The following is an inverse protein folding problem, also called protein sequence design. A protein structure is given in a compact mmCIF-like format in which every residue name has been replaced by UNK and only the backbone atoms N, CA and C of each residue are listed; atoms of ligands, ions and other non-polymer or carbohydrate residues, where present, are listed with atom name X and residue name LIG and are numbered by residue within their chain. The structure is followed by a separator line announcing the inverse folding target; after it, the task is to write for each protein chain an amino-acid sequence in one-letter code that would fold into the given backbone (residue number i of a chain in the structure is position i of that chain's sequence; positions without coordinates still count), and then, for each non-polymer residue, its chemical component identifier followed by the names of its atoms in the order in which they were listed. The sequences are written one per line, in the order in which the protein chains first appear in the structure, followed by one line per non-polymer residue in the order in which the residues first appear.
data_IF_421398805025
#
_entry.id   IF_421398805025
#
_cell.length_a   1.000
_cell.length_b   1.000
_cell.length_c   1.000
_cell.angle_alpha   90.00
_cell.angle_beta   90.00
_cell.angle_gamma   90.00
#
_symmetry.space_group_name_H-M   'P 1'
#
loop_
_entity.id
_entity.type
_entity.pdbx_description
1 polymer ?
#
# COMPACT_ATOMS: atom_id res chain seq x y z
N UNK A 1 14.45 -39.78 39.59
CA UNK A 1 13.22 -40.40 38.21
C UNK A 1 12.86 -39.22 38.18
N UNK A 2 12.34 -38.20 37.34
CA UNK A 2 12.34 -38.07 36.14
C UNK A 2 12.87 -36.48 35.85
N UNK A 3 14.20 -36.22 35.34
CA UNK A 3 14.34 -35.58 33.89
C UNK A 3 13.42 -35.29 33.63
N UNK A 4 13.32 -33.80 32.91
CA UNK A 4 14.07 -32.73 32.68
C UNK A 4 13.00 -32.38 31.39
N UNK A 5 13.05 -31.02 31.71
CA UNK A 5 12.59 -30.23 30.61
C UNK A 5 13.31 -28.56 30.66
N UNK A 6 14.78 -28.24 30.60
CA UNK A 6 15.19 -27.18 29.88
C UNK A 6 15.07 -27.11 28.46
N UNK A 7 14.26 -26.28 28.19
CA UNK A 7 14.56 -25.50 26.68
C UNK A 7 13.22 -24.90 25.80
N UNK A 8 13.31 -23.17 26.40
CA UNK A 8 12.67 -22.33 25.40
C UNK A 8 13.27 -21.19 25.85
N UNK A 9 14.47 -20.89 25.78
CA UNK A 9 15.41 -19.70 25.83
C UNK A 9 16.41 -19.48 24.18
N UNK A 10 15.15 -19.83 22.70
CA UNK A 10 15.68 -19.34 21.57
C UNK A 10 15.96 -17.75 21.15
N UNK A 11 17.09 -17.55 21.55
CA UNK A 11 17.83 -16.83 20.67
C UNK A 11 17.45 -15.52 20.73
N UNK A 12 17.77 -14.07 21.66
CA UNK A 12 17.88 -13.22 21.30
C UNK A 12 19.06 -13.27 21.31
N UNK A 13 19.97 -13.18 20.18
CA UNK A 13 20.95 -13.52 19.64
C UNK A 13 21.22 -11.50 19.73
N UNK A 14 21.63 -10.92 20.41
CA UNK A 14 22.42 -9.20 20.10
C UNK A 14 23.23 -9.50 19.11
N UNK A 15 22.93 -9.13 17.93
CA UNK A 15 23.80 -8.49 16.68
C UNK A 15 24.70 -7.26 17.04
N UNK A 16 25.35 -7.49 18.30
CA UNK A 16 26.43 -6.32 18.78
C UNK A 16 27.44 -6.27 17.79
N UNK A 17 28.17 -5.83 16.34
CA UNK A 17 28.83 -5.12 15.68
C UNK A 17 29.74 -6.46 14.95
N UNK A 18 29.22 -7.05 14.41
CA UNK A 18 29.76 -7.83 12.96
C UNK A 18 30.15 -6.93 12.21
N UNK A 19 31.75 -6.06 12.20
CA UNK A 19 32.09 -5.35 11.08
C UNK A 19 31.60 -5.93 9.33
N UNK A 20 31.20 -5.20 8.47
CA UNK A 20 31.05 -5.73 7.16
C UNK A 20 32.40 -6.18 6.62
N UNK A 21 32.06 -7.30 5.73
CA UNK A 21 33.64 -7.52 5.08
C UNK A 21 33.49 -6.79 3.81
N UNK A 22 31.92 -6.01 3.09
CA UNK A 22 31.77 -5.09 2.39
C UNK A 22 32.73 -4.25 1.96
N UNK A 23 33.60 -3.68 1.29
CA UNK A 23 34.46 -2.87 0.50
C UNK A 23 33.23 -1.60 0.40
N UNK A 24 33.99 -0.39 0.30
CA UNK A 24 32.56 0.91 -0.34
C UNK A 24 32.78 0.90 -1.11
N UNK A 25 33.44 0.45 -2.01
CA UNK A 25 33.20 0.41 -3.91
C UNK A 25 32.04 -1.10 -4.08
N UNK A 26 32.39 -1.69 -3.27
CA UNK A 26 31.04 -3.04 -2.99
C UNK A 26 29.69 -2.87 -3.13
N UNK A 27 29.56 -2.07 -1.82
CA UNK A 27 28.26 -1.20 -1.47
C UNK A 27 27.91 -0.12 -2.36
N UNK A 28 28.71 0.42 -3.32
CA UNK A 28 28.33 1.50 -3.85
C UNK A 28 28.06 0.84 -5.21
N UNK A 29 28.66 -0.47 -5.51
CA UNK A 29 28.22 -1.23 -6.52
C UNK A 29 27.05 -1.60 -6.61
N UNK A 30 26.36 -2.03 -5.20
CA UNK A 30 24.95 -2.84 -4.98
C UNK A 30 24.16 -1.40 -4.86
N UNK A 31 24.22 -0.60 -4.20
CA UNK A 31 22.85 0.16 -3.84
C UNK A 31 23.30 1.55 -4.82
N UNK A 32 23.94 1.83 -5.74
CA UNK A 32 24.46 2.87 -6.14
C UNK A 32 25.21 4.00 -5.11
N UNK A 33 25.99 4.98 -5.80
CA UNK A 33 26.49 6.27 -5.35
C UNK A 33 25.33 7.13 -4.70
N UNK A 34 24.13 7.47 -5.01
CA UNK A 34 23.24 8.37 -4.65
C UNK A 34 22.01 7.88 -3.55
N UNK A 35 21.48 6.02 -3.57
CA UNK A 35 21.14 5.71 -2.66
C UNK A 35 21.94 5.93 -1.04
N UNK A 36 23.35 4.72 -1.44
CA UNK A 36 24.15 4.94 -0.20
C UNK A 36 24.70 6.16 0.52
N UNK A 37 24.99 7.11 -0.10
CA UNK A 37 25.06 8.43 0.34
C UNK A 37 23.80 8.78 1.03
N UNK A 38 22.63 8.55 0.68
CA UNK A 38 21.70 9.12 1.80
C UNK A 38 21.38 8.37 3.18
N UNK A 39 22.07 6.63 2.94
CA UNK A 39 21.90 6.29 4.52
C UNK A 39 23.39 6.85 5.10
N UNK A 40 24.61 7.46 4.55
CA UNK A 40 26.10 8.00 5.01
C UNK A 40 25.52 8.81 5.67
N UNK A 41 24.61 10.03 5.13
CA UNK A 41 24.18 11.15 5.34
C UNK A 41 23.72 10.66 6.89
N UNK A 42 22.41 10.32 7.43
CA UNK A 42 21.62 9.94 8.26
C UNK A 42 22.63 9.16 9.61
N UNK A 43 23.67 8.96 8.83
CA UNK A 43 24.77 7.83 9.69
C UNK A 43 26.19 8.40 10.05
N UNK A 44 26.17 9.80 9.94
CA UNK A 44 27.30 10.91 10.42
C UNK A 44 28.98 10.15 9.62
N UNK A 45 28.25 9.61 8.38
CA UNK A 45 29.07 9.15 7.63
C UNK A 45 29.93 7.49 7.85
N UNK A 46 29.47 6.80 9.16
CA UNK A 46 29.21 5.83 8.90
C UNK A 46 29.08 4.80 8.18
N UNK A 47 29.90 3.64 7.65
CA UNK A 47 29.83 2.83 6.61
C UNK A 47 28.88 1.79 7.26
N UNK A 48 29.49 1.28 8.30
CA UNK A 48 28.62 -0.28 8.60
C UNK A 48 26.91 0.16 9.33
N UNK A 49 27.27 1.37 10.02
CA UNK A 49 25.45 1.79 10.84
C UNK A 49 24.68 2.22 9.72
N UNK A 50 25.63 2.87 8.47
CA UNK A 50 24.59 2.87 7.23
C UNK A 50 24.00 1.80 6.41
N UNK A 51 24.84 0.51 6.46
CA UNK A 51 24.45 -0.95 5.87
C UNK A 51 23.62 -1.16 6.60
N UNK A 52 23.80 -1.01 8.29
CA UNK A 52 22.50 -1.45 9.14
C UNK A 52 21.35 -1.15 8.87
N UNK A 53 21.55 -0.06 8.85
CA UNK A 53 20.21 0.99 8.67
C UNK A 53 19.24 1.02 7.36
N UNK A 54 20.03 0.69 6.24
CA UNK A 54 19.68 0.13 4.77
C UNK A 54 18.79 -1.28 4.87
N UNK A 55 19.31 -1.87 5.53
CA UNK A 55 18.94 -3.63 5.64
C UNK A 55 17.72 -3.70 6.52
N UNK A 56 17.77 -2.76 8.03
CA UNK A 56 16.68 -2.33 8.40
C UNK A 56 15.41 -1.34 7.53
N UNK A 57 15.60 -0.55 7.24
CA UNK A 57 14.90 0.11 5.87
C UNK A 57 14.17 -1.15 5.56
N UNK A 58 14.55 -1.62 4.61
CA UNK A 58 13.96 -3.09 4.08
C UNK A 58 13.25 -4.00 4.35
N UNK A 59 13.88 -4.10 5.54
CA UNK A 59 12.99 -4.79 6.37
C UNK A 59 11.74 -3.96 6.97
N UNK A 60 11.49 -2.92 7.45
CA UNK A 60 10.58 -1.85 7.94
C UNK A 60 9.79 -2.25 6.32
N UNK A 61 10.16 -1.47 5.75
CA UNK A 61 9.31 -1.27 4.20
C UNK A 61 8.64 -2.93 3.73
N UNK A 62 9.00 -3.99 3.54
CA UNK A 62 8.71 -5.14 3.60
C UNK A 62 7.39 -5.20 4.47
N UNK A 63 7.41 -5.16 5.51
CA UNK A 63 6.41 -5.01 6.89
C UNK A 63 5.36 -4.31 6.32
N UNK A 64 5.54 -2.98 5.91
CA UNK A 64 4.84 -2.04 6.19
C UNK A 64 4.07 -2.47 4.47
N UNK A 65 4.49 -2.47 3.80
CA UNK A 65 4.14 -3.38 2.56
C UNK A 65 3.01 -4.12 2.99
N UNK A 66 3.34 -5.35 3.47
CA UNK A 66 2.46 -6.24 4.33
C UNK A 66 0.91 -5.69 4.44
N UNK A 67 1.55 -4.85 5.48
CA UNK A 67 -0.27 -4.47 5.95
C UNK A 67 -1.00 -3.26 4.86
N UNK A 68 -0.13 -2.98 4.21
CA UNK A 68 -0.73 -1.93 2.86
C UNK A 68 -1.59 -3.08 1.46
N UNK A 69 -0.83 -3.90 1.37
CA UNK A 69 -1.66 -5.03 0.78
C UNK A 69 -2.87 -5.73 1.42
N UNK A 70 -3.10 -6.03 2.71
CA UNK A 70 -3.96 -6.33 3.60
C UNK A 70 -5.10 -4.98 3.09
N UNK A 71 -4.78 -3.98 3.52
CA UNK A 71 -5.67 -2.78 3.14
C UNK A 71 -5.93 -2.81 1.49
N UNK A 72 -5.19 -2.86 0.61
CA UNK A 72 -5.40 -2.88 -0.67
C UNK A 72 -6.85 -4.18 -0.76
N UNK A 73 -6.77 -5.16 -0.27
CA UNK A 73 -7.64 -5.94 -0.78
C UNK A 73 -9.24 -5.64 0.09
N UNK A 74 -8.89 -5.15 1.09
CA UNK A 74 -10.08 -4.80 2.25
C UNK A 74 -10.71 -3.67 1.16
N UNK A 75 -10.16 -2.77 1.25
CA UNK A 75 -10.67 -2.06 0.31
C UNK A 75 -11.17 -2.09 -1.07
N UNK A 76 -10.13 -2.76 -2.32
CA UNK A 76 -10.96 -3.57 -3.37
C UNK A 76 -12.37 -4.09 -3.45
N UNK A 77 -12.32 -5.11 -2.21
CA UNK A 77 -13.61 -5.94 -1.60
C UNK A 77 -14.86 -4.83 -1.35
N UNK A 78 -14.59 -3.94 -0.84
CA UNK A 78 -15.80 -2.92 -0.13
C UNK A 78 -15.78 -2.52 -1.69
N UNK A 79 -15.10 -1.79 -2.19
CA UNK A 79 -15.69 -0.87 -3.37
C UNK A 79 -16.31 -1.72 -4.88
N UNK A 80 -16.30 -3.19 -4.69
CA UNK A 80 -16.62 -3.60 -5.31
C UNK A 80 -17.95 -4.46 -4.54
N UNK A 81 -18.04 -4.46 -3.85
CA UNK A 81 -19.12 -5.03 -2.73
C UNK A 81 -20.55 -4.00 -3.50
N UNK A 82 -20.04 -2.90 -3.32
CA UNK A 82 -21.06 -1.48 -3.51
C UNK A 82 -21.48 -1.37 -4.89
N UNK A 83 -20.34 -2.15 -6.07
CA UNK A 83 -20.67 -1.32 -7.19
C UNK A 83 -21.39 -2.25 -8.06
N UNK A 84 -21.17 -3.81 -7.55
CA UNK A 84 -21.63 -5.15 -7.92
C UNK A 84 -23.19 -5.49 -6.93
N UNK A 85 -23.78 -4.54 -6.61
CA UNK A 85 -25.34 -4.37 -6.47
C UNK A 85 -26.08 -3.96 -7.74
N UNK A 86 -25.14 -3.04 -8.18
CA UNK A 86 -25.81 -2.30 -9.72
C UNK A 86 -25.56 -2.76 -10.87
N UNK A 87 -24.15 -3.20 -10.52
CA UNK A 87 -23.70 -3.55 -11.92
C UNK A 87 -23.30 -5.08 -11.81
N UNK A 88 -23.83 -6.06 -12.04
CA UNK A 88 -22.60 -7.41 -11.72
C UNK A 88 -22.06 -7.83 -12.75
N UNK A 89 -20.70 -8.36 -12.26
CA UNK A 89 -19.87 -8.78 -12.71
C UNK A 89 -19.36 -7.35 -13.14
N UNK A 90 -19.20 -6.09 -13.37
CA UNK A 90 -18.95 -5.06 -14.09
C UNK A 90 -17.23 -5.08 -15.22
N UNK A 91 -16.54 -6.15 -14.47
CA UNK A 91 -15.19 -5.92 -15.05
C UNK A 91 -14.89 -7.02 -16.29
N UNK A 92 -16.20 -7.96 -16.28
CA UNK A 92 -15.77 -8.95 -16.88
C UNK A 92 -17.11 -8.79 -18.17
N UNK A 93 -18.40 -8.47 -18.05
CA UNK A 93 -19.50 -8.10 -18.39
C UNK A 93 -19.12 -7.16 -19.77
N UNK A 94 -18.90 -6.92 -20.71
CA UNK A 94 -18.75 -6.44 -22.10
C UNK A 94 -20.08 -5.40 -22.16
N UNK A 95 -20.90 -5.36 -21.66
CA UNK A 95 -22.67 -4.78 -21.61
C UNK A 95 -22.61 -3.60 -20.34
N UNK A 96 -22.08 -3.99 -19.41
CA UNK A 96 -21.95 -3.34 -18.32
C UNK A 96 -21.54 -1.46 -18.36
N UNK A 97 -22.63 -1.48 -17.89
CA UNK A 97 -22.76 0.55 -18.05
C UNK A 97 -21.70 1.60 -17.18
N UNK A 98 -21.18 0.62 -16.03
CA UNK A 98 -20.38 1.03 -14.76
C UNK A 98 -19.17 2.14 -15.63
N UNK A 99 -18.72 1.83 -16.65
CA UNK A 99 -17.70 3.38 -17.04
C UNK A 99 -18.38 3.58 -18.30
N UNK A 100 -19.48 3.43 -18.59
CA UNK A 100 -20.54 4.76 -19.42
C UNK A 100 -20.63 5.73 -18.67
N UNK A 101 -21.23 5.93 -17.42
CA UNK A 101 -21.93 6.45 -16.17
C UNK A 101 -21.10 8.12 -16.32
N UNK A 102 -21.66 9.43 -16.80
CA UNK A 102 -21.63 10.66 -16.88
C UNK A 102 -22.61 11.22 -15.77
N UNK A 103 -22.57 12.18 -15.94
CA UNK A 103 -23.18 13.55 -14.79
C UNK A 103 -23.01 14.61 -15.06
N UNK A 104 -23.94 15.72 -15.77
CA UNK A 104 -23.58 16.95 -15.70
C UNK A 104 -23.31 17.55 -16.65
N UNK A 105 -22.65 18.40 -17.69
CA UNK A 105 -22.33 18.57 -18.74
C UNK A 105 -21.08 19.20 -19.14
N UNK A 106 -20.51 19.57 -20.62
CA UNK A 106 -19.52 20.15 -21.10
C UNK A 106 -18.04 19.24 -20.23
N UNK A 107 -17.09 20.56 -19.97
CA UNK A 107 -15.99 20.19 -19.50
C UNK A 107 -16.10 19.23 -17.99
N UNK A 108 -17.11 18.89 -17.40
CA UNK A 108 -17.35 17.79 -16.57
C UNK A 108 -17.63 16.53 -17.88
N UNK A 109 -18.12 16.35 -18.25
CA UNK A 109 -18.53 15.11 -19.14
C UNK A 109 -16.89 14.32 -19.69
N UNK A 110 -16.60 15.53 -20.48
CA UNK A 110 -15.40 15.44 -21.48
C UNK A 110 -14.43 14.24 -20.26
N UNK A 111 -14.07 15.23 -19.00
CA UNK A 111 -13.36 14.58 -18.07
C UNK A 111 -13.73 13.32 -17.10
N UNK A 112 -14.70 13.17 -17.05
CA UNK A 112 -15.75 11.67 -16.55
C UNK A 112 -15.47 10.82 -17.96
N UNK A 113 -15.59 10.99 -18.94
CA UNK A 113 -15.21 10.09 -20.46
C UNK A 113 -14.05 10.07 -20.45
N UNK A 114 -12.70 10.86 -20.43
CA UNK A 114 -11.40 10.03 -20.20
C UNK A 114 -10.84 9.28 -19.16
N UNK A 115 -11.61 9.79 -17.81
CA UNK A 115 -11.45 8.76 -16.56
C UNK A 115 -11.80 7.03 -16.97
N UNK A 116 -13.15 7.54 -17.34
CA UNK A 116 -14.02 6.03 -17.76
C UNK A 116 -13.21 5.17 -18.91
N UNK A 117 -12.47 5.74 -19.92
CA UNK A 117 -11.85 5.24 -21.02
C UNK A 117 -10.18 5.04 -20.34
N UNK A 118 -9.56 4.90 -19.48
CA UNK A 118 -8.94 4.83 -18.62
C UNK A 118 -9.09 3.81 -17.69
N UNK A 119 -10.10 3.98 -17.06
CA UNK A 119 -10.32 2.27 -15.96
C UNK A 119 -10.70 1.30 -17.16
N UNK A 120 -11.63 1.39 -17.94
CA UNK A 120 -11.48 0.38 -19.64
C UNK A 120 -10.21 0.20 -19.49
N UNK A 121 -9.46 0.70 -20.41
CA UNK A 121 -8.06 0.48 -20.78
C UNK A 121 -7.54 -0.75 -19.29
N UNK A 122 -7.35 -0.16 -17.91
CA UNK A 122 -6.60 -0.75 -17.46
C UNK A 122 -7.57 -2.10 -17.02
N UNK A 123 -8.60 -2.13 -16.53
CA UNK A 123 -9.37 -3.29 -17.01
C UNK A 123 -9.27 -4.60 -18.13
N UNK A 124 -8.91 -4.14 -19.61
CA UNK A 124 -8.50 -5.17 -20.66
C UNK A 124 -6.98 -5.26 -20.24
N UNK A 125 -6.51 -4.30 -19.28
CA UNK A 125 -5.07 -4.81 -19.33
C UNK A 125 -4.63 -6.01 -18.11
N UNK A 126 -5.56 -5.90 -16.86
CA UNK A 126 -5.99 -6.76 -16.47
C UNK A 126 -6.37 -8.45 -16.56
N UNK A 127 -6.97 -8.49 -17.82
CA UNK A 127 -7.28 -9.78 -18.59
C UNK A 127 -6.07 -9.95 -18.89
N UNK A 128 -5.28 -9.49 -19.35
CA UNK A 128 -3.92 -10.18 -20.55
C UNK A 128 -3.53 -11.30 -19.51
N UNK A 129 -3.42 -12.30 -20.06
CA UNK A 129 -2.94 -13.48 -19.03
C UNK A 129 -3.36 -14.20 -18.41
N UNK A 130 -5.02 -13.51 -18.16
CA UNK A 130 -5.91 -14.82 -17.28
C UNK A 130 -6.76 -15.79 -18.53
N UNK A 131 -6.40 -15.57 -19.19
CA UNK A 131 -7.03 -17.02 -20.32
C UNK A 131 -7.99 -16.69 -21.36
N UNK A 132 -8.90 -17.50 -21.87
CA UNK A 132 -10.01 -17.09 -22.66
C UNK A 132 -11.32 -16.16 -21.83
N UNK A 133 -11.50 -16.71 -21.19
CA UNK A 133 -12.85 -16.09 -20.28
C UNK A 133 -12.31 -16.15 -18.82
N UNK A 134 -11.34 -15.13 -18.59
CA UNK A 134 -11.49 -14.89 -17.02
C UNK A 134 -12.73 -14.24 -16.33
N UNK A 135 -12.99 -14.94 -14.84
CA UNK A 135 -14.08 -14.31 -14.09
C UNK A 135 -13.87 -13.22 -13.42
N UNK A 136 -14.78 -12.70 -13.16
CA UNK A 136 -15.08 -11.24 -12.61
C UNK A 136 -13.51 -11.08 -11.48
N UNK A 137 -13.78 -11.88 -9.64
CA UNK A 137 -12.57 -11.99 -9.47
C UNK A 137 -11.23 -11.78 -10.04
N UNK A 138 -11.01 -12.73 -10.43
CA UNK A 138 -9.55 -13.08 -11.06
C UNK A 138 -9.31 -11.34 -11.58
N UNK A 139 -10.21 -11.01 -12.66
CA UNK A 139 -9.59 -8.96 -13.03
C UNK A 139 -9.26 -8.70 -12.00
N UNK A 140 -10.23 -8.77 -10.97
CA UNK A 140 -9.79 -7.78 -9.98
C UNK A 140 -8.83 -7.66 -8.95
N UNK A 141 -8.24 -9.21 -9.23
CA UNK A 141 -7.49 -9.61 -7.96
C UNK A 141 -5.95 -8.70 -9.17
N UNK A 142 -6.43 -8.77 -10.37
CA UNK A 142 -4.82 -8.55 -11.28
C UNK A 142 -4.93 -7.19 -11.60
N UNK A 143 -5.78 -5.77 -10.83
CA UNK A 143 -5.80 -4.42 -10.94
C UNK A 143 -4.83 -4.01 -10.16
N UNK A 144 -4.24 -3.06 -10.15
CA UNK A 144 -3.66 -2.05 -9.37
C UNK A 144 -3.92 -1.47 -8.24
N UNK A 145 -3.67 -1.14 -7.48
CA UNK A 145 -4.06 0.05 -6.29
C UNK A 145 -4.42 1.44 -6.91
N UNK A 146 -3.89 1.40 -7.75
CA UNK A 146 -4.23 3.21 -8.35
C UNK A 146 -5.50 3.21 -9.44
N UNK A 147 -5.53 2.04 -9.83
CA UNK A 147 -7.09 1.70 -10.31
C UNK A 147 -8.39 1.80 -9.70
N UNK A 148 -8.18 1.32 -8.32
CA UNK A 148 -9.14 1.53 -7.35
C UNK A 148 -8.88 3.02 -6.33
N UNK A 149 -7.71 3.81 -6.48
CA UNK A 149 -7.94 5.55 -6.21
C UNK A 149 -8.81 6.21 -7.02
N UNK A 150 -8.68 6.33 -8.34
CA UNK A 150 -8.96 6.64 -9.50
C UNK A 150 -10.16 6.82 -9.79
N UNK A 151 -11.16 5.44 -8.79
CA UNK A 151 -12.79 5.45 -8.50
C UNK A 151 -13.40 6.68 -7.66
N UNK A 152 -12.51 7.64 -7.01
CA UNK A 152 -12.79 8.51 -5.62
C UNK A 152 -12.46 9.98 -6.50
N UNK A 153 -11.77 9.44 -7.68
CA UNK A 153 -11.84 11.18 -8.31
C UNK A 153 -12.78 12.14 -7.96
N UNK A 154 -12.78 13.36 -7.87
CA UNK A 154 -13.26 14.50 -7.42
C UNK A 154 -14.53 14.51 -8.71
N UNK A 155 -14.05 14.13 -10.10
CA UNK A 155 -15.06 14.34 -11.06
C UNK A 155 -15.76 13.44 -11.63
N UNK A 156 -15.72 11.95 -10.60
CA UNK A 156 -16.60 10.65 -10.33
C UNK A 156 -17.31 11.01 -8.76
N UNK A 157 -17.69 12.14 -8.00
CA UNK A 157 -18.51 12.41 -7.17
C UNK A 157 -20.03 11.98 -7.60
N UNK A 158 -20.19 12.41 -8.48
CA UNK A 158 -21.75 12.14 -9.22
C UNK A 158 -21.92 10.82 -9.56
N UNK A 159 -21.05 10.00 -10.38
CA UNK A 159 -21.30 8.73 -10.97
C UNK A 159 -20.59 7.62 -9.98
N UNK A 160 -19.94 7.64 -9.30
CA UNK A 160 -19.41 6.71 -8.25
C UNK A 160 -19.78 7.23 -6.64
N UNK A 161 -19.13 8.24 -6.17
CA UNK A 161 -19.23 8.09 -5.14
C UNK A 161 -20.39 8.43 -4.32
N UNK A 162 -21.86 9.89 -4.45
CA UNK A 162 -22.71 10.03 -4.12
C UNK A 162 -23.95 8.75 -4.38
N UNK A 163 -24.16 7.92 -5.75
CA UNK A 163 -24.66 6.56 -5.69
C UNK A 163 -24.41 5.60 -5.04
N UNK A 164 -23.02 5.35 -4.84
CA UNK A 164 -22.21 4.00 -4.89
C UNK A 164 -21.13 3.97 -3.20
N UNK A 165 -19.98 4.52 -4.06
CA UNK A 165 -18.95 4.40 -3.01
C UNK A 165 -18.89 4.65 -1.51
N UNK A 166 -20.00 5.90 -1.12
CA UNK A 166 -20.18 6.23 -0.19
C UNK A 166 -20.32 5.25 1.11
N UNK A 167 -21.07 4.26 0.50
CA UNK A 167 -21.85 2.80 1.59
C UNK A 167 -20.43 1.77 1.44
N UNK A 168 -19.47 2.02 0.98
CA UNK A 168 -18.73 0.91 1.62
C UNK A 168 -17.77 1.47 2.78
N UNK A 169 -17.97 2.16 3.13
CA UNK A 169 -17.42 2.74 4.78
C UNK A 169 -18.07 2.92 5.96
N UNK A 170 -17.70 2.17 6.84
CA UNK A 170 -18.06 2.54 8.12
C UNK A 170 -17.92 3.88 8.72
N UNK A 171 -19.38 4.67 9.42
CA UNK A 171 -18.91 6.17 9.45
C UNK A 171 -19.31 6.95 8.47
N UNK A 172 -19.38 8.43 7.84
CA UNK A 172 -19.05 8.76 7.32
C UNK A 172 -18.41 10.08 6.58
N UNK A 173 -17.36 9.23 6.18
CA UNK A 173 -16.04 10.33 5.68
C UNK A 173 -16.22 10.70 4.25
N UNK A 174 -16.17 11.64 4.08
CA UNK A 174 -16.02 12.49 2.91
C UNK A 174 -15.37 12.22 1.57
N UNK A 175 -15.80 12.23 0.15
CA UNK A 175 -15.23 11.89 -0.82
C UNK A 175 -13.53 12.18 -0.73
N UNK A 176 -13.71 13.78 -0.51
CA UNK A 176 -12.58 14.98 -0.16
C UNK A 176 -11.63 13.86 0.25
N UNK A 177 -11.74 13.59 1.67
CA UNK A 177 -10.86 12.47 3.14
C UNK A 177 -10.89 11.32 2.06
N UNK A 178 -11.47 10.23 1.93
CA UNK A 178 -10.85 8.90 1.13
C UNK A 178 -10.09 9.01 0.10
N UNK A 179 -10.51 9.81 -0.84
CA UNK A 179 -10.09 9.94 -1.55
C UNK A 179 -8.26 10.44 -1.62
N UNK A 180 -7.89 11.22 -1.13
CA UNK A 180 -7.00 12.30 -0.04
C UNK A 180 -5.94 10.92 0.41
N UNK A 181 -6.64 10.43 1.53
CA UNK A 181 -5.80 9.20 1.80
C UNK A 181 -5.56 8.26 1.00
N UNK A 182 -6.19 7.81 0.28
CA UNK A 182 -6.45 6.25 -0.56
C UNK A 182 -5.20 6.58 -1.65
N UNK A 183 -4.98 8.12 -2.13
CA UNK A 183 -4.56 8.73 -2.92
C UNK A 183 -2.70 8.88 -2.17
N UNK A 184 -2.53 9.44 -1.05
CA UNK A 184 -1.43 9.57 -0.13
C UNK A 184 -0.66 7.99 0.09
N UNK A 185 -1.65 6.98 0.56
CA UNK A 185 -0.76 5.28 0.69
C UNK A 185 -0.91 5.03 -0.51
N UNK A 186 -1.51 5.12 -1.83
CA UNK A 186 -1.02 3.97 -2.66
C UNK A 186 0.13 4.98 -3.58
N UNK A 187 0.76 6.19 -3.28
CA UNK A 187 2.15 6.92 -3.72
C UNK A 187 3.11 6.21 -2.39
N UNK A 188 2.84 5.89 -0.80
CA UNK A 188 4.05 5.30 0.10
C UNK A 188 3.70 3.69 -0.06
N UNK A 189 2.86 3.36 -0.47
CA UNK A 189 3.31 1.70 -1.40
C UNK A 189 4.03 1.67 -1.82
N UNK A 190 4.10 2.44 -3.22
CA UNK A 190 4.80 2.76 -4.27
C UNK A 190 6.65 2.20 -3.85
N UNK A 191 6.28 3.72 -2.82
CA UNK A 191 7.87 4.28 -2.10
C UNK A 191 8.19 2.85 -1.38
N UNK A 192 7.54 2.20 -0.59
CA UNK A 192 7.63 0.58 0.01
C UNK A 192 8.54 -0.24 -1.22
N UNK A 193 7.69 -0.38 -2.16
CA UNK A 193 8.17 -1.61 -3.43
C UNK A 193 9.83 -1.40 -4.39
N UNK A 194 9.44 0.40 -4.03
CA UNK A 194 10.63 0.59 -4.91
C UNK A 194 12.28 0.63 -3.79
N UNK A 195 11.39 0.09 -2.12
CA UNK A 195 12.76 0.39 -0.86
C UNK A 195 13.18 1.99 -0.98
N UNK A 196 12.72 2.50 -1.21
CA UNK A 196 13.08 3.91 -0.94
C UNK A 196 13.34 3.89 0.61
N UNK A 197 13.59 5.25 1.51
CA UNK A 197 14.12 5.35 2.56
C UNK A 197 12.71 6.03 3.14
N UNK A 198 12.29 5.23 4.27
CA UNK A 198 10.87 4.92 5.31
C UNK A 198 10.71 6.38 6.08
N UNK A 199 12.16 6.64 6.38
CA UNK A 199 12.72 7.62 7.67
C UNK A 199 12.69 9.25 6.79
N UNK A 200 12.84 9.83 5.44
CA UNK A 200 12.78 10.26 4.47
C UNK A 200 11.44 11.60 5.29
N UNK A 201 11.51 12.79 5.24
CA UNK A 201 10.99 13.86 5.49
C UNK A 201 9.95 13.92 5.03
N UNK A 202 9.72 13.27 3.43
CA UNK A 202 8.79 13.29 2.34
C UNK A 202 7.92 12.04 2.62
N UNK A 203 8.54 11.11 3.36
CA UNK A 203 7.83 9.71 3.65
C UNK A 203 6.82 9.94 4.60
N UNK A 204 6.78 10.69 5.81
CA UNK A 204 6.44 10.78 6.58
C UNK A 204 5.21 9.40 7.57
N UNK A 205 6.49 8.62 7.57
CA UNK A 205 6.13 7.10 7.81
C UNK A 205 5.05 7.06 8.94
N UNK A 206 4.94 7.67 9.92
CA UNK A 206 4.09 7.36 11.09
C UNK A 206 2.41 7.74 10.52
N UNK A 207 2.65 8.97 9.57
CA UNK A 207 1.51 9.73 9.07
C UNK A 207 1.30 9.17 8.29
N UNK A 208 1.99 8.18 7.31
CA UNK A 208 1.52 7.09 6.63
C UNK A 208 1.09 5.81 6.62
N UNK A 209 1.64 5.18 8.16
CA UNK A 209 0.81 4.27 9.09
C UNK A 209 -0.26 4.52 9.72
N UNK A 210 -0.63 5.66 10.36
CA UNK A 210 -1.82 6.32 10.27
C UNK A 210 -3.24 6.46 9.67
N UNK A 211 -2.64 7.13 8.81
CA UNK A 211 -3.82 7.14 7.39
C UNK A 211 -4.32 5.49 6.96
N UNK A 212 -3.17 4.43 7.23
CA UNK A 212 -3.42 2.96 6.64
C UNK A 212 -4.47 2.63 7.16
N UNK A 213 -4.04 2.80 8.99
CA UNK A 213 -4.87 2.05 10.11
C UNK A 213 -6.33 3.02 9.91
N UNK A 214 -6.44 3.94 9.67
CA UNK A 214 -7.87 4.31 9.85
C UNK A 214 -8.38 4.50 8.73
N UNK A 215 -7.56 3.99 7.62
CA UNK A 215 -9.19 3.87 6.65
C UNK A 215 -8.72 2.48 6.66
N UNK A 216 -8.47 1.62 7.24
CA UNK A 216 -8.66 -0.05 7.22
C UNK A 216 -9.59 0.09 8.58
N UNK A 217 -10.05 0.42 9.24
CA UNK A 217 -11.07 0.79 10.08
C UNK A 217 -12.41 0.99 9.61
N UNK A 218 -12.29 2.12 8.82
CA UNK A 218 -13.95 2.33 7.50
C UNK A 218 -13.59 1.54 7.21
N UNK A 219 -12.99 0.84 6.60
CA UNK A 219 -13.75 -0.43 5.42
C UNK A 219 -13.81 -1.71 5.85
N UNK A 220 -13.14 -2.25 7.35
CA UNK A 220 -13.28 -3.76 7.30
C UNK A 220 -12.82 -3.40 9.20
N UNK A 221 -13.72 -2.96 9.95
CA UNK A 221 -13.01 -3.24 11.26
C UNK A 221 -12.29 -4.18 12.13
N UNK A 222 -13.26 -5.50 11.69
CA UNK A 222 -12.18 -6.77 12.26
C UNK A 222 -11.50 -7.23 11.07
N UNK A 223 -11.09 -6.63 10.33
CA UNK A 223 -9.41 -7.01 9.66
C UNK A 223 -8.53 -6.17 9.94
N UNK A 224 -8.75 -5.08 10.05
CA UNK A 224 -8.09 -3.76 11.03
C UNK A 224 -7.38 -4.02 11.86
N UNK A 225 -8.49 -4.85 12.91
CA UNK A 225 -7.94 -5.13 14.27
C UNK A 225 -7.04 -6.45 14.06
N UNK A 226 -7.09 -7.33 13.31
CA UNK A 226 -6.22 -8.25 12.94
C UNK A 226 -5.17 -8.44 12.64
N UNK A 227 -5.05 -7.31 11.71
CA UNK A 227 -3.65 -6.77 11.10
C UNK A 227 -3.32 -6.09 11.91
N UNK A 228 -3.67 -5.26 12.98
CA UNK A 228 -2.73 -4.21 13.78
C UNK A 228 -2.15 -5.58 15.16
N UNK A 229 -3.33 -6.42 15.49
CA UNK A 229 -2.37 -7.44 16.09
C UNK A 229 -1.43 -8.28 15.72
N UNK A 230 -1.53 -8.24 14.69
CA UNK A 230 -0.03 -9.00 13.92
C UNK A 230 0.74 -8.53 12.91
N UNK A 231 0.74 -7.18 13.54
CA UNK A 231 1.78 -6.35 12.37
C UNK A 231 2.84 -6.41 13.22
N UNK A 232 4.15 -6.26 12.44
CA UNK A 232 5.52 -6.10 12.99
C UNK A 232 5.91 -4.99 13.10
N UNK A 233 5.52 -3.95 12.09
CA UNK A 233 6.17 -2.41 11.65
C UNK A 233 6.40 -2.12 13.10
N UNK A 234 5.52 -1.80 14.36
CA UNK A 234 6.05 -1.39 15.93
C UNK A 234 7.16 -1.91 16.37
N UNK A 235 7.30 -3.19 15.96
CA UNK A 235 8.83 -3.65 16.40
C UNK A 235 9.68 -3.33 16.10
N UNK A 236 9.43 -3.19 14.14
CA UNK A 236 10.79 -2.97 13.60
C UNK A 236 11.00 -1.38 13.74
N UNK A 237 10.07 -0.24 13.79
CA UNK A 237 10.28 0.82 14.29
C UNK A 237 11.16 1.05 15.57
N UNK A 238 10.52 -0.23 16.81
CA UNK A 238 11.30 0.18 18.11
C UNK A 238 13.16 -0.26 17.99
N UNK A 239 13.27 -0.80 17.14
CA UNK A 239 14.55 -1.76 16.44
C UNK A 239 15.13 -0.68 15.60
N UNK A 240 15.08 0.41 15.70
CA UNK A 240 16.13 1.32 14.29
C UNK A 240 17.50 1.47 14.98
N UNK A 241 18.17 1.66 14.30
CA UNK A 241 19.83 1.43 14.78
C UNK A 241 19.82 3.09 14.71
N UNK A 242 19.45 3.69 14.50
CA UNK A 242 19.71 5.21 14.55
C UNK A 242 18.73 5.98 15.34
N UNK A 243 19.33 6.32 16.45
CA UNK A 243 18.03 6.99 17.56
C UNK A 243 17.95 8.33 17.07
N UNK A 244 16.62 8.69 17.23
CA UNK A 244 15.68 10.13 16.54
C UNK A 244 15.65 10.03 15.35
N UNK A 245 16.05 9.09 14.65
CA UNK A 245 15.86 9.29 13.15
C UNK A 245 14.34 9.13 13.02
N UNK A 246 13.20 8.62 13.66
CA UNK A 246 11.58 8.58 13.20
C UNK A 246 10.95 9.67 13.87
#
# INVERSE_FOLDING_TARGET
MTAGEQTNTVMAATAQGARSTLSMADLQSWLSAPRLNTYLAACNQDRDLALELYCWNSQLAAAALVDTCHLEVALRNAYDRELSKRFPNWSVDPDSDLFRRTQGHGRAVTKQVELNKGSVAALTAAKRGLGATPNHGKVLAATTFGFWVKLTDRDRTATFWTPMLRRAFHGTPTRGEVHERVARINKFRNRLAHNEPVFSTTSGLHDRLRDIEELFDWVAPSAAAHVRATSTVPSLIAQCPVSGLL
#
